data_IF_170593990976
#
_entry.id   IF_170593990976
#
_cell.length_a   1.000
_cell.length_b   1.000
_cell.length_c   1.000
_cell.angle_alpha   90.00
_cell.angle_beta   90.00
_cell.angle_gamma   90.00
#
_symmetry.space_group_name_H-M   'P 1'
#
loop_
_entity.id
_entity.type
_entity.pdbx_description
1 polymer ?
#
# COMPACT_ATOMS: atom_id res chain seq x y z
N UNK A 1 19.49 -3.01 6.66
CA UNK A 1 18.64 -4.07 7.47
C UNK A 1 19.62 -4.24 8.71
N UNK A 2 18.76 -3.92 9.97
CA UNK A 2 19.70 -4.18 11.09
C UNK A 2 18.37 -5.12 12.06
N UNK A 3 19.28 -6.39 12.93
CA UNK A 3 18.19 -6.32 14.32
C UNK A 3 18.06 -5.56 15.60
N UNK A 4 16.24 -5.78 15.08
CA UNK A 4 15.70 -4.79 15.95
C UNK A 4 15.90 -5.08 17.24
N UNK A 5 15.22 -6.82 17.78
CA UNK A 5 14.72 -6.78 18.97
C UNK A 5 15.05 -8.29 18.54
N UNK A 6 15.55 -9.02 19.69
CA UNK A 6 15.52 -10.33 19.87
C UNK A 6 15.11 -11.04 21.37
N UNK A 7 14.49 -12.30 21.22
CA UNK A 7 13.92 -13.00 22.83
C UNK A 7 13.72 -14.38 22.81
N UNK A 8 14.19 -14.77 23.87
CA UNK A 8 14.33 -16.22 23.85
C UNK A 8 15.94 -16.76 23.53
N UNK A 9 16.28 -17.81 23.08
CA UNK A 9 16.96 -18.81 22.98
C UNK A 9 17.37 -18.63 21.14
N UNK A 10 17.85 -17.92 20.79
CA UNK A 10 18.05 -17.10 19.22
C UNK A 10 19.66 -16.61 19.60
N UNK A 11 20.52 -17.76 18.10
CA UNK A 11 22.08 -17.22 18.23
C UNK A 11 22.40 -17.08 16.53
N UNK A 12 23.61 -15.82 17.01
CA UNK A 12 24.15 -15.29 16.06
C UNK A 12 22.79 -14.50 15.34
N UNK A 13 21.56 -13.85 15.67
CA UNK A 13 21.01 -13.09 14.83
C UNK A 13 21.50 -12.20 14.08
N UNK A 14 22.90 -11.54 14.20
CA UNK A 14 23.58 -10.96 13.79
C UNK A 14 23.92 -11.17 12.25
N UNK A 15 24.07 -12.51 12.34
CA UNK A 15 24.56 -13.10 11.05
C UNK A 15 23.32 -12.64 9.61
N UNK A 16 22.33 -12.54 9.98
CA UNK A 16 21.22 -12.57 9.26
C UNK A 16 21.10 -10.84 8.47
N UNK A 17 21.92 -10.37 9.02
CA UNK A 17 21.98 -8.62 8.36
C UNK A 17 23.32 -8.60 7.87
N UNK A 18 23.38 -7.94 6.62
CA UNK A 18 24.59 -7.65 5.93
C UNK A 18 24.73 -6.35 5.47
N UNK A 19 25.54 -6.02 7.04
CA UNK A 19 26.10 -4.17 6.31
C UNK A 19 27.28 -4.25 6.35
N UNK A 20 27.97 -3.43 5.44
CA UNK A 20 29.06 -2.55 5.66
C UNK A 20 30.49 -3.94 5.16
N UNK A 21 31.20 -3.93 3.75
CA UNK A 21 32.40 -4.60 3.66
C UNK A 21 32.37 -5.94 4.22
N UNK A 22 32.17 -6.68 4.98
CA UNK A 22 31.86 -7.98 5.28
C UNK A 22 30.47 -8.50 5.31
N UNK A 23 30.68 -9.42 3.92
CA UNK A 23 29.65 -10.49 3.62
C UNK A 23 29.41 -11.40 4.98
N UNK A 24 28.52 -11.42 5.96
CA UNK A 24 28.77 -12.24 6.86
C UNK A 24 27.05 -13.59 6.03
N UNK A 25 28.23 -14.26 5.87
CA UNK A 25 27.29 -15.56 5.15
C UNK A 25 27.19 -16.14 6.74
N UNK A 26 26.44 -16.03 7.31
CA UNK A 26 26.08 -16.38 8.81
C UNK A 26 25.05 -17.66 8.80
N UNK A 27 24.60 -17.97 9.19
CA UNK A 27 22.95 -18.42 9.69
C UNK A 27 22.68 -18.02 11.40
N UNK A 28 21.55 -17.77 11.52
CA UNK A 28 21.03 -17.27 12.73
C UNK A 28 20.23 -18.68 13.35
N UNK A 29 20.36 -19.19 14.49
CA UNK A 29 19.44 -20.44 15.22
C UNK A 29 18.81 -20.00 15.74
N UNK A 30 17.08 -20.65 15.86
CA UNK A 30 16.31 -20.32 16.25
C UNK A 30 15.82 -21.38 16.99
N UNK A 31 16.50 -21.81 18.46
CA UNK A 31 15.86 -22.80 19.06
C UNK A 31 14.90 -22.36 20.03
N UNK A 32 13.86 -23.51 20.90
CA UNK A 32 12.90 -23.18 21.75
C UNK A 32 11.93 -22.95 21.01
N UNK A 33 10.72 -22.92 21.91
CA UNK A 33 9.54 -22.64 21.19
C UNK A 33 8.96 -21.18 21.66
N UNK A 34 8.63 -20.68 21.11
CA UNK A 34 8.53 -18.98 21.37
C UNK A 34 9.83 -17.76 21.27
N UNK A 35 11.20 -18.43 20.93
CA UNK A 35 12.02 -17.45 20.41
C UNK A 35 11.78 -17.03 19.28
N UNK A 36 12.29 -15.84 19.26
CA UNK A 36 11.90 -14.64 17.90
C UNK A 36 13.23 -13.83 17.63
N UNK A 37 13.29 -13.13 16.89
CA UNK A 37 13.68 -11.94 16.47
C UNK A 37 13.19 -10.86 15.21
N UNK A 38 13.47 -10.17 15.52
CA UNK A 38 12.88 -8.63 14.32
C UNK A 38 13.96 -8.03 13.26
N UNK A 39 13.59 -7.97 12.65
CA UNK A 39 14.51 -7.17 11.21
C UNK A 39 13.80 -6.05 11.23
N UNK A 40 14.76 -4.60 11.14
CA UNK A 40 14.38 -3.83 10.62
C UNK A 40 15.21 -3.17 9.08
N UNK A 41 14.51 -2.84 8.10
CA UNK A 41 14.53 -2.72 6.98
C UNK A 41 14.90 -1.26 6.72
N UNK A 42 15.13 -0.46 7.61
CA UNK A 42 15.13 1.07 8.04
C UNK A 42 14.27 1.95 7.08
N UNK A 43 14.05 1.64 6.30
CA UNK A 43 12.76 2.24 5.16
C UNK A 43 11.59 1.03 5.34
N UNK A 44 10.42 1.83 5.10
CA UNK A 44 9.67 0.90 4.97
C UNK A 44 9.46 0.47 3.55
N UNK A 45 9.24 -1.16 3.15
CA UNK A 45 9.38 -2.11 2.24
C UNK A 45 7.70 -2.83 2.34
N UNK A 46 7.62 -3.06 0.78
CA UNK A 46 6.67 -4.18 0.44
C UNK A 46 7.22 -5.21 -0.70
N UNK A 47 6.63 -5.98 -0.47
CA UNK A 47 7.43 -7.22 -0.76
C UNK A 47 7.01 -8.43 -0.57
N UNK A 48 7.62 -9.91 -1.17
CA UNK A 48 7.48 -11.27 -0.60
C UNK A 48 9.37 -11.56 -0.37
N UNK A 49 8.97 -11.87 1.27
CA UNK A 49 10.15 -12.62 2.03
C UNK A 49 11.00 -13.80 0.90
N UNK A 50 11.93 -13.77 1.08
CA UNK A 50 12.91 -15.27 0.86
C UNK A 50 13.71 -15.46 1.75
N UNK A 51 14.03 -16.81 2.05
CA UNK A 51 14.84 -17.14 3.22
C UNK A 51 15.50 -18.26 2.54
N UNK A 52 16.64 -18.67 3.64
CA UNK A 52 17.77 -19.94 3.08
C UNK A 52 17.26 -20.73 4.82
N UNK A 53 16.86 -21.63 4.56
CA UNK A 53 16.13 -22.74 5.78
C UNK A 53 17.75 -23.84 5.36
N UNK A 54 18.68 -23.66 6.50
CA UNK A 54 20.08 -24.34 6.45
C UNK A 54 19.97 -25.37 7.26
N UNK A 55 19.46 -25.15 8.54
CA UNK A 55 19.34 -26.75 9.30
C UNK A 55 17.84 -26.46 9.92
N UNK A 56 16.98 -27.63 9.84
CA UNK A 56 16.01 -27.82 10.05
C UNK A 56 15.39 -29.13 10.76
N UNK A 57 15.29 -29.47 11.83
CA UNK A 57 14.65 -30.73 12.39
C UNK A 57 13.12 -31.15 11.95
N UNK A 58 12.62 -32.14 12.28
CA UNK A 58 11.25 -32.51 11.63
C UNK A 58 10.34 -32.06 12.56
N UNK A 59 10.70 -31.72 13.38
CA UNK A 59 9.73 -30.98 14.77
C UNK A 59 9.92 -29.19 14.88
N UNK A 60 11.05 -29.03 13.63
CA UNK A 60 10.86 -27.41 13.61
C UNK A 60 9.79 -26.62 12.96
N UNK A 61 9.52 -25.40 13.59
CA UNK A 61 8.36 -24.68 12.97
C UNK A 61 8.57 -23.20 12.90
N UNK A 62 8.15 -22.11 11.65
CA UNK A 62 8.45 -21.09 12.10
C UNK A 62 6.72 -20.27 11.59
N UNK A 63 7.29 -18.68 12.19
CA UNK A 63 5.46 -17.83 11.78
C UNK A 63 6.58 -16.44 11.09
N UNK A 64 6.17 -15.99 10.41
CA UNK A 64 6.39 -14.84 9.81
C UNK A 64 5.14 -13.26 10.19
N UNK A 65 5.65 -12.66 11.62
CA UNK A 65 4.83 -11.35 11.38
C UNK A 65 5.29 -9.84 10.59
N UNK A 66 4.96 -9.38 10.43
CA UNK A 66 5.14 -7.86 9.85
C UNK A 66 4.79 -6.71 10.13
N UNK A 67 5.33 -5.87 10.73
CA UNK A 67 4.38 -4.36 11.48
C UNK A 67 5.04 -3.22 10.60
N UNK A 68 4.89 -2.18 10.17
CA UNK A 68 5.07 -0.66 9.66
C UNK A 68 6.11 0.07 11.21
N UNK A 69 5.40 0.03 12.23
CA UNK A 69 5.86 0.65 13.72
C UNK A 69 6.77 -0.29 14.46
N UNK A 70 7.93 0.23 15.04
CA UNK A 70 8.20 -0.74 16.33
C UNK A 70 7.20 -0.72 17.31
N UNK A 71 6.29 -0.12 17.27
CA UNK A 71 5.29 -0.32 18.66
C UNK A 71 4.62 -1.44 18.49
N UNK A 72 4.12 -2.16 17.40
CA UNK A 72 3.18 -3.34 17.41
C UNK A 72 4.08 -4.65 17.07
N UNK A 73 5.55 -4.36 16.95
CA UNK A 73 6.23 -5.80 17.10
C UNK A 73 6.26 -6.50 17.61
N UNK A 74 5.12 -7.96 17.08
CA UNK A 74 5.13 -8.97 17.90
C UNK A 74 5.02 -10.33 17.12
N UNK A 75 5.39 -11.53 17.88
CA UNK A 75 5.40 -12.68 17.11
C UNK A 75 4.22 -13.97 17.52
N UNK A 76 2.83 -12.87 17.28
CA UNK A 76 1.86 -13.61 17.56
C UNK A 76 0.72 -13.46 16.61
N UNK A 77 1.34 -11.47 16.18
CA UNK A 77 0.67 -10.86 15.59
C UNK A 77 1.21 -9.81 14.67
N UNK A 78 0.14 -9.25 13.22
CA UNK A 78 0.80 -8.68 12.15
C UNK A 78 0.02 -7.73 11.98
N UNK A 79 0.91 -6.55 11.62
CA UNK A 79 -0.47 -5.23 10.88
C UNK A 79 -1.33 -6.02 10.07
N UNK A 80 -2.86 -5.23 10.16
CA UNK A 80 -3.91 -5.92 9.21
C UNK A 80 -3.91 -5.79 7.96
N UNK A 81 -3.70 -6.18 7.08
CA UNK A 81 -4.02 -6.15 5.50
C UNK A 81 -5.40 -6.07 5.64
N UNK A 82 -5.95 -7.38 5.98
CA UNK A 82 -7.25 -7.81 5.48
C UNK A 82 -8.46 -6.74 5.99
N UNK A 83 -8.64 -6.94 7.54
CA UNK A 83 -9.69 -6.43 7.97
C UNK A 83 -8.99 -5.34 9.53
N UNK A 84 -9.41 -3.93 9.84
CA UNK A 84 -8.81 -3.64 11.20
C UNK A 84 -8.88 -4.36 12.29
N UNK A 85 -8.25 -4.48 13.08
CA UNK A 85 -8.43 -5.16 14.41
C UNK A 85 -7.79 -4.02 15.72
N UNK A 86 -8.13 -3.50 16.29
CA UNK A 86 -7.82 -2.51 17.13
C UNK A 86 -6.27 -3.08 18.41
N UNK A 87 -6.22 -4.28 17.86
CA UNK A 87 -5.16 -5.35 18.54
C UNK A 87 -4.29 -5.69 17.47
N UNK A 88 -4.10 -4.85 16.19
CA UNK A 88 -3.54 -5.87 14.91
C UNK A 88 -3.79 -7.47 14.77
N UNK A 89 -4.85 -8.43 15.22
CA UNK A 89 -4.51 -9.51 15.24
C UNK A 89 -5.98 -10.40 14.45
N UNK A 90 -6.43 -9.63 13.65
CA UNK A 90 -7.19 -9.91 12.39
C UNK A 90 -6.42 -10.78 10.90
N UNK A 91 -5.03 -10.39 11.34
CA UNK A 91 -4.23 -11.32 9.93
C UNK A 91 -3.81 -12.48 11.06
N UNK A 92 -3.52 -12.23 12.02
CA UNK A 92 -2.49 -13.12 12.98
C UNK A 92 -0.81 -13.50 12.17
N UNK A 93 -0.43 -14.27 11.79
CA UNK A 93 1.33 -14.53 11.39
C UNK A 93 0.59 -15.81 10.39
N UNK A 94 2.16 -15.88 9.32
CA UNK A 94 2.34 -16.52 8.38
C UNK A 94 2.82 -17.35 8.76
N UNK A 95 2.47 -18.39 8.75
CA UNK A 95 2.76 -20.02 9.50
C UNK A 95 3.66 -20.46 8.12
N UNK A 96 4.61 -21.38 8.54
CA UNK A 96 5.30 -21.63 7.50
C UNK A 96 4.92 -23.22 8.31
N UNK A 97 4.39 -23.95 6.44
CA UNK A 97 3.89 -25.34 6.30
C UNK A 97 5.18 -26.25 6.98
N UNK A 98 4.72 -27.06 7.64
CA UNK A 98 5.32 -28.41 8.86
C UNK A 98 5.40 -29.37 7.71
N UNK A 99 6.41 -30.52 7.84
CA UNK A 99 7.42 -30.60 8.27
C UNK A 99 7.98 -28.72 7.35
N UNK A 100 9.06 -28.75 8.05
CA UNK A 100 10.16 -27.42 7.12
C UNK A 100 10.75 -28.35 6.14
N UNK A 101 11.23 -28.11 5.15
CA UNK A 101 12.13 -28.71 3.98
C UNK A 101 13.25 -27.72 3.99
N UNK A 102 14.04 -27.98 3.82
CA UNK A 102 15.82 -27.42 4.31
C UNK A 102 15.86 -26.64 2.75
N UNK A 103 16.06 -25.50 2.56
CA UNK A 103 16.30 -24.95 1.15
C UNK A 103 16.00 -23.93 1.39
N UNK A 104 15.77 -23.18 -0.07
CA UNK A 104 15.11 -21.82 -0.32
C UNK A 104 13.59 -21.82 -0.03
N UNK A 105 13.23 -21.11 1.03
CA UNK A 105 12.03 -21.02 1.16
C UNK A 105 11.53 -19.46 0.46
N UNK A 106 10.56 -19.48 -0.15
CA UNK A 106 9.62 -18.03 -0.86
C UNK A 106 8.33 -18.12 -0.44
N UNK A 107 7.97 -16.74 0.15
CA UNK A 107 6.68 -16.31 0.49
C UNK A 107 5.53 -16.68 -0.72
N UNK A 108 4.31 -16.98 -0.76
CA UNK A 108 3.75 -17.34 -1.66
C UNK A 108 3.07 -16.16 -2.32
N UNK A 109 2.70 -16.23 -3.22
CA UNK A 109 2.23 -14.32 -3.72
C UNK A 109 1.34 -14.35 -3.35
N UNK A 110 0.39 -15.13 -3.05
CA UNK A 110 -0.73 -14.89 -2.28
C UNK A 110 -0.88 -13.72 -0.66
N UNK A 111 -0.23 -14.24 -0.27
CA UNK A 111 0.18 -13.78 1.03
C UNK A 111 1.05 -12.60 1.14
N UNK A 112 1.70 -11.88 -0.08
CA UNK A 112 2.29 -11.06 -0.41
C UNK A 112 1.79 -9.98 1.01
N UNK A 113 2.89 -9.18 1.40
CA UNK A 113 2.82 -7.74 2.78
C UNK A 113 3.51 -7.26 2.03
N UNK A 114 2.05 -5.76 1.65
CA UNK A 114 2.57 -4.78 1.01
C UNK A 114 2.94 -3.47 1.45
N UNK A 115 3.04 -3.43 2.82
CA UNK A 115 3.94 -2.38 3.24
C UNK A 115 4.07 -3.09 5.06
N UNK A 116 5.65 -3.03 5.12
CA UNK A 116 5.78 -3.43 6.52
C UNK A 116 7.75 -2.64 6.60
N UNK A 117 7.95 -2.20 7.99
CA UNK A 117 9.34 -2.00 7.91
C UNK A 117 9.76 -3.36 8.55
N UNK A 118 9.08 -3.45 9.67
CA UNK A 118 9.74 -4.58 10.50
C UNK A 118 9.46 -5.96 10.23
N UNK A 119 10.46 -7.01 9.93
CA UNK A 119 9.81 -8.76 9.73
C UNK A 119 10.15 -9.21 11.12
N UNK A 120 9.27 -9.66 11.64
CA UNK A 120 9.58 -10.57 13.01
C UNK A 120 9.68 -12.25 12.54
N UNK A 121 10.43 -12.93 12.88
CA UNK A 121 10.67 -14.25 12.67
C UNK A 121 10.70 -14.94 13.90
N UNK A 122 9.60 -16.02 14.04
CA UNK A 122 9.07 -16.50 14.98
C UNK A 122 9.30 -18.11 15.42
N UNK A 123 9.84 -18.94 16.19
CA UNK A 123 10.35 -20.37 16.30
C UNK A 123 8.79 -20.38 16.95
N UNK A 124 7.93 -21.31 16.15
CA UNK A 124 6.74 -22.13 16.76
C UNK A 124 6.78 -23.54 17.45
N UNK A 125 8.21 -24.03 17.16
CA UNK A 125 7.98 -25.64 18.20
C UNK A 125 9.51 -25.67 19.13
N UNK A 126 9.51 -26.74 19.10
CA UNK A 126 10.89 -27.10 20.29
C UNK A 126 11.98 -27.06 18.90
N UNK A 127 11.83 -27.75 17.81
CA UNK A 127 12.91 -27.75 17.14
C UNK A 127 13.83 -26.48 17.02
N UNK A 128 15.22 -27.07 16.67
CA UNK A 128 16.03 -25.90 16.24
C UNK A 128 15.91 -25.05 14.93
N UNK A 129 16.00 -24.34 14.44
CA UNK A 129 16.17 -24.13 13.20
C UNK A 129 17.01 -22.97 13.14
N UNK A 130 17.91 -23.32 11.53
CA UNK A 130 19.05 -22.16 11.01
C UNK A 130 18.31 -21.37 9.89
N UNK A 131 18.61 -20.14 10.15
CA UNK A 131 18.13 -19.23 8.30
C UNK A 131 19.33 -18.16 8.48
N UNK A 132 19.40 -18.24 6.74
CA UNK A 132 20.50 -17.32 6.26
C UNK A 132 19.55 -16.67 5.49
N UNK A 133 20.11 -15.48 4.61
CA UNK A 133 20.17 -14.79 3.46
C UNK A 133 18.51 -14.56 3.37
N UNK A 134 17.71 -14.13 4.44
CA UNK A 134 16.74 -12.94 4.75
C UNK A 134 17.07 -11.96 3.88
N UNK A 135 15.91 -11.50 2.43
CA UNK A 135 15.55 -11.25 1.40
C UNK A 135 14.33 -10.34 1.45
N UNK A 136 14.21 -9.14 0.65
CA UNK A 136 12.72 -9.02 0.64
C UNK A 136 12.66 -8.48 -0.95
N UNK A 137 11.88 -9.15 -2.04
CA UNK A 137 11.83 -8.72 -2.88
C UNK A 137 10.63 -7.79 -3.16
N UNK A 138 10.86 -6.39 -3.32
CA UNK A 138 9.98 -4.98 -3.53
C UNK A 138 9.46 -5.58 -4.50
N UNK A 139 7.93 -5.03 -4.67
CA UNK A 139 6.70 -5.65 -5.60
C UNK A 139 6.02 -4.18 -5.81
N UNK A 140 6.15 -3.19 -5.14
CA UNK A 140 6.30 -1.93 -6.21
C UNK A 140 6.76 -1.35 -6.98
N UNK A 141 6.10 -0.43 -7.74
CA UNK A 141 7.00 0.24 -9.17
C UNK A 141 7.50 -0.41 -9.98
N UNK A 142 6.43 -1.93 -10.20
CA UNK A 142 6.99 -2.82 -11.57
C UNK A 142 7.43 -2.77 -12.55
N UNK A 143 7.47 -1.61 -12.94
CA UNK A 143 7.97 -1.15 -14.29
C UNK A 143 8.99 -0.46 -14.61
N UNK A 144 9.46 -0.02 -13.27
CA UNK A 144 10.76 0.69 -13.09
C UNK A 144 11.90 -0.12 -12.46
N UNK A 145 13.09 0.04 -13.49
CA UNK A 145 13.86 -0.65 -13.30
C UNK A 145 15.08 -0.21 -11.72
N UNK A 146 15.20 1.04 -11.71
CA UNK A 146 15.98 2.09 -10.65
C UNK A 146 15.13 2.94 -9.97
N UNK A 147 14.55 1.88 -8.83
CA UNK A 147 13.65 2.73 -7.92
C UNK A 147 14.11 4.12 -7.17
N UNK A 148 15.59 4.50 -7.49
CA UNK A 148 16.06 5.52 -6.86
C UNK A 148 16.17 6.48 -7.84
N UNK A 149 15.92 6.37 -9.17
CA UNK A 149 16.09 7.66 -10.34
C UNK A 149 14.75 8.54 -10.10
N UNK A 150 14.31 9.07 -9.48
CA UNK A 150 13.30 9.92 -9.39
C UNK A 150 13.87 10.96 -10.25
N UNK A 151 12.99 12.05 -11.44
CA UNK A 151 12.81 12.76 -12.38
C UNK A 151 12.91 13.86 -11.72
N UNK A 152 12.29 14.40 -10.32
CA UNK A 152 12.20 15.48 -9.94
C UNK A 152 12.95 15.39 -8.01
N UNK A 153 13.89 16.41 -8.02
CA UNK A 153 14.81 16.88 -6.98
C UNK A 153 14.40 18.44 -6.48
N UNK A 154 13.89 18.14 -4.98
CA UNK A 154 13.57 19.12 -4.19
C UNK A 154 15.14 18.84 -3.11
N UNK A 155 15.40 20.51 -3.09
CA UNK A 155 15.83 20.72 -1.72
C UNK A 155 16.10 22.06 -1.35
N UNK A 156 15.77 21.73 0.47
CA UNK A 156 15.83 23.03 0.92
C UNK A 156 15.96 23.33 2.41
N UNK A 157 16.93 23.99 2.86
CA UNK A 157 17.38 23.84 4.21
C UNK A 157 16.52 25.28 5.08
N UNK A 158 16.15 25.22 6.49
CA UNK A 158 15.73 25.65 7.18
C UNK A 158 16.59 26.02 7.98
N UNK A 159 17.30 27.23 8.34
CA UNK A 159 18.52 27.88 9.20
C UNK A 159 18.19 28.07 10.44
N UNK A 160 16.77 27.66 10.83
CA UNK A 160 16.21 28.12 11.89
C UNK A 160 15.53 26.90 12.52
N UNK A 161 14.64 26.11 12.01
CA UNK A 161 14.19 25.01 12.67
C UNK A 161 15.29 23.90 13.14
N UNK A 162 15.50 23.24 14.12
CA UNK A 162 16.37 22.86 14.57
C UNK A 162 16.16 21.14 13.25
N UNK A 163 15.85 20.39 12.58
CA UNK A 163 16.43 20.03 12.07
C UNK A 163 16.53 20.59 10.43
N UNK A 164 17.92 20.96 10.15
CA UNK A 164 17.72 21.71 9.12
C UNK A 164 17.19 21.24 7.03
N UNK A 165 17.32 20.12 7.34
CA UNK A 165 16.88 19.63 6.28
C UNK A 165 15.26 18.70 6.27
N UNK A 166 14.12 19.26 6.64
CA UNK A 166 12.92 19.01 7.61
C UNK A 166 12.60 18.89 6.34
N UNK A 167 12.15 19.74 5.44
CA UNK A 167 11.40 20.39 4.29
C UNK A 167 11.69 19.49 3.46
N UNK A 168 13.05 19.04 3.36
CA UNK A 168 13.62 18.18 2.42
C UNK A 168 13.38 16.53 2.71
N UNK A 169 13.40 16.49 3.77
CA UNK A 169 12.60 14.95 4.46
C UNK A 169 11.39 14.87 3.67
N UNK A 170 10.36 16.06 4.48
CA UNK A 170 8.67 16.04 3.95
C UNK A 170 8.88 15.24 2.28
N UNK A 171 9.59 16.51 1.61
CA UNK A 171 9.30 15.96 0.44
C UNK A 171 9.76 14.97 -0.48
N UNK A 172 11.08 13.77 0.47
CA UNK A 172 11.14 12.51 -0.08
C UNK A 172 10.18 11.45 0.49
N UNK A 173 9.79 12.31 1.92
CA UNK A 173 8.80 10.91 2.20
C UNK A 173 7.50 10.98 1.54
N UNK A 174 7.20 11.85 1.22
CA UNK A 174 5.78 12.25 0.35
C UNK A 174 6.09 11.00 -0.98
N UNK A 175 7.28 11.65 -1.73
CA UNK A 175 7.52 10.89 -2.85
C UNK A 175 7.44 9.33 -3.06
N UNK A 176 8.31 9.11 -1.76
CA UNK A 176 8.10 7.15 -1.44
C UNK A 176 6.95 7.00 -0.83
N UNK A 177 5.80 7.57 -0.42
CA UNK A 177 4.96 7.11 0.06
C UNK A 177 4.07 6.46 -1.53
N UNK A 178 4.17 7.63 -2.38
CA UNK A 178 3.76 7.82 -3.63
C UNK A 178 3.99 6.03 -4.36
N UNK A 179 5.77 6.31 -4.52
CA UNK A 179 6.36 5.30 -5.02
C UNK A 179 5.82 3.78 -4.54
N UNK A 180 5.77 4.04 -3.15
CA UNK A 180 5.59 2.54 -2.17
C UNK A 180 3.92 1.96 -2.87
N UNK A 181 2.97 3.00 -3.08
CA UNK A 181 2.04 2.86 -3.26
C UNK A 181 1.54 2.27 -4.29
N UNK A 182 2.03 2.27 -5.11
CA UNK A 182 2.42 2.24 -7.14
C UNK A 182 2.74 0.75 -7.03
N UNK A 183 1.41 -0.63 -7.44
CA UNK A 183 1.36 -1.94 -7.40
C UNK A 183 1.43 -2.62 -8.59
N UNK A 184 1.44 -4.06 -8.63
CA UNK A 184 0.75 -4.39 -9.77
C UNK A 184 -0.33 -4.59 -9.77
N UNK A 185 -1.11 -4.85 -10.93
CA UNK A 185 -2.11 -5.22 -11.30
C UNK A 185 -3.17 -6.35 -10.45
N UNK A 186 -2.35 -7.59 -9.86
CA UNK A 186 -3.06 -8.76 -9.36
C UNK A 186 -2.24 -8.63 -7.97
N UNK A 187 -2.44 -7.76 -7.19
CA UNK A 187 -1.71 -7.58 -5.93
C UNK A 187 -2.57 -6.71 -5.25
N UNK A 188 -3.94 -6.60 -5.24
CA UNK A 188 -5.56 -6.31 -4.75
C UNK A 188 -4.96 -6.90 -3.37
N UNK A 189 -6.17 -6.23 -2.49
CA UNK A 189 -6.44 -6.99 -1.57
C UNK A 189 -7.89 -7.84 -1.45
N UNK A 190 -7.81 -9.01 -1.18
CA UNK A 190 -8.71 -10.26 -1.48
C UNK A 190 -10.33 -9.53 -0.60
N UNK A 191 -11.30 -9.26 -1.99
CA UNK A 191 -12.77 -9.13 -1.24
C UNK A 191 -13.26 -10.27 -1.92
N UNK A 192 -14.41 -10.46 -1.31
CA UNK A 192 -14.96 -11.01 0.46
C UNK A 192 -13.11 -11.09 1.13
N UNK A 193 -13.19 -10.89 1.92
CA UNK A 193 -11.92 -10.92 3.17
C UNK A 193 -12.01 -12.47 3.65
N UNK A 194 -10.81 -12.87 3.59
CA UNK A 194 -10.00 -13.87 4.00
C UNK A 194 -10.46 -14.12 5.66
N UNK A 195 -11.50 -15.06 6.21
CA UNK A 195 -11.88 -15.48 7.57
C UNK A 195 -10.74 -15.19 8.46
N UNK A 196 -10.59 -14.84 9.40
CA UNK A 196 -9.37 -14.44 10.55
C UNK A 196 -9.02 -15.81 11.07
N UNK A 197 -7.96 -16.43 11.34
CA UNK A 197 -7.08 -15.70 11.03
C UNK A 197 -6.61 -15.65 9.43
N UNK A 198 -6.00 -14.60 8.82
CA UNK A 198 -5.36 -14.66 7.47
C UNK A 198 -5.58 -13.43 6.41
N UNK A 199 -4.89 -13.31 5.44
CA UNK A 199 -4.44 -12.34 4.18
C UNK A 199 -4.62 -12.88 3.23
N UNK A 200 -5.21 -12.52 1.80
CA UNK A 200 -4.92 -12.62 0.35
C UNK A 200 -4.73 -11.19 -0.55
N UNK A 201 -4.06 -10.95 -0.91
CA UNK A 201 -3.20 -9.95 -1.53
C UNK A 201 -3.22 -10.57 -3.27
N UNK A 202 -4.06 -11.14 -3.68
CA UNK A 202 -4.14 -11.55 -5.28
C UNK A 202 -5.54 -10.92 -6.07
N UNK A 203 -6.15 -10.22 -5.73
CA UNK A 203 -7.15 -9.56 -6.39
C UNK A 203 -6.97 -8.83 -7.38
N UNK A 204 -7.70 -8.36 -7.83
CA UNK A 204 -7.53 -7.71 -9.42
C UNK A 204 -7.83 -6.17 -9.27
N UNK A 205 -6.94 -5.37 -9.60
CA UNK A 205 -7.06 -3.93 -9.11
C UNK A 205 -7.85 -2.68 -10.06
N UNK A 206 -7.74 -3.71 -11.64
CA UNK A 206 -8.30 -3.11 -12.63
C UNK A 206 -8.20 -3.39 -14.01
N UNK A 207 -8.42 -2.24 -14.64
CA UNK A 207 -8.66 -2.75 -15.96
C UNK A 207 -7.37 -2.98 -16.87
N UNK A 208 -5.76 -2.34 -15.97
CA UNK A 208 -4.14 -2.32 -16.71
C UNK A 208 -3.65 -1.84 -15.65
N UNK A 209 -2.17 -2.38 -15.39
CA UNK A 209 -1.07 -2.04 -14.52
C UNK A 209 -0.42 -1.41 -14.83
N UNK A 210 0.77 -1.23 -14.56
CA UNK A 210 0.62 -0.72 -12.52
C UNK A 210 -0.16 -0.06 -12.45
N UNK A 211 -0.72 0.48 -11.08
CA UNK A 211 -2.10 1.31 -10.78
C UNK A 211 -1.63 1.40 -9.44
N UNK A 212 -2.14 2.96 -9.14
CA UNK A 212 -1.81 3.46 -7.52
C UNK A 212 -2.95 3.11 -6.74
N UNK A 213 -2.84 2.52 -5.60
CA UNK A 213 -3.82 2.17 -4.24
C UNK A 213 -3.40 3.52 -3.17
N UNK A 214 -4.67 2.99 -2.28
CA UNK A 214 -4.53 4.15 -1.35
C UNK A 214 -3.42 3.92 -0.13
N UNK A 215 -2.91 2.61 0.33
CA UNK A 215 -2.55 2.08 1.10
C UNK A 215 -1.63 1.04 0.52
N UNK A 216 -0.12 1.29 1.12
CA UNK A 216 0.65 0.06 0.85
C UNK A 216 0.12 -1.13 1.89
N UNK A 217 0.15 -1.11 2.66
CA UNK A 217 -0.71 -1.96 3.53
C UNK A 217 -2.27 -2.45 3.81
N UNK A 218 -2.71 -1.76 3.68
CA UNK A 218 -4.13 -1.91 3.80
C UNK A 218 -4.65 -0.17 2.86
N UNK A 219 -5.77 0.04 2.20
CA UNK A 219 -6.43 -1.52 1.70
C UNK A 219 -6.26 -1.83 0.48
N UNK A 220 -5.00 -1.57 -0.01
CA UNK A 220 -4.75 -1.92 -1.17
C UNK A 220 -5.77 -2.30 -2.52
N UNK A 221 -6.53 -1.03 -2.34
CA UNK A 221 -7.79 -1.20 -3.46
C UNK A 221 -7.22 0.00 -4.25
N UNK A 222 -7.79 0.20 -5.81
CA UNK A 222 -7.46 0.66 -6.74
C UNK A 222 -7.93 2.31 -5.81
N UNK A 223 -6.86 3.58 -6.12
CA UNK A 223 -7.21 4.11 -5.16
C UNK A 223 -8.43 5.16 -5.46
N UNK A 224 -9.43 5.58 -4.05
CA UNK A 224 -10.18 6.38 -3.57
C UNK A 224 -10.50 7.88 -4.50
N UNK A 225 -11.05 8.11 -5.18
CA UNK A 225 -10.96 9.25 -6.25
C UNK A 225 -10.81 10.80 -5.04
N UNK A 226 -10.97 10.58 -3.67
CA UNK A 226 -9.71 11.55 -3.15
C UNK A 226 -8.25 11.69 -3.29
N UNK A 227 -7.83 10.36 -2.99
CA UNK A 227 -6.59 10.05 -3.23
C UNK A 227 -6.12 10.59 -4.57
N UNK A 228 -6.62 10.56 -5.10
CA UNK A 228 -5.92 11.02 -7.11
C UNK A 228 -5.51 12.29 -6.78
N UNK A 229 -6.70 13.84 -5.95
CA UNK A 229 -6.97 14.86 -5.53
C UNK A 229 -5.16 15.50 -4.91
N UNK A 230 -4.35 14.11 -4.41
CA UNK A 230 -3.43 14.61 -3.78
C UNK A 230 -1.91 13.63 -4.60
N UNK A 231 -2.20 12.80 -4.43
CA UNK A 231 -1.19 11.89 -5.17
C UNK A 231 -0.72 11.75 -6.19
N UNK A 232 -1.90 12.75 -7.22
CA UNK A 232 -1.33 12.70 -8.76
C UNK A 232 -0.23 13.85 -8.90
N UNK A 233 -0.71 15.04 -8.43
CA UNK A 233 0.05 16.28 -8.18
C UNK A 233 1.87 15.54 -7.77
N UNK A 234 1.63 15.20 -6.68
CA UNK A 234 3.01 14.31 -5.98
C UNK A 234 3.75 13.20 -6.89
N UNK A 235 2.93 12.75 -7.68
CA UNK A 235 3.56 11.74 -8.60
C UNK A 235 4.52 12.65 -9.67
N UNK A 236 3.42 13.59 -10.03
CA UNK A 236 4.34 14.39 -11.05
C UNK A 236 5.46 15.11 -10.87
N UNK A 237 5.51 15.76 -10.05
CA UNK A 237 6.32 16.71 -9.41
C UNK A 237 7.73 15.75 -8.64
N UNK A 238 7.65 14.39 -8.49
CA UNK A 238 8.65 13.75 -8.13
C UNK A 238 8.96 12.72 -9.02
N UNK A 239 8.47 11.45 -9.41
CA UNK A 239 8.70 10.50 -10.03
C UNK A 239 8.13 10.97 -11.32
N UNK A 240 7.68 11.59 -11.77
CA UNK A 240 6.73 12.26 -13.02
C UNK A 240 6.78 10.81 -13.87
N UNK A 241 5.87 9.68 -13.27
CA UNK A 241 5.19 8.47 -13.60
C UNK A 241 3.66 8.69 -13.21
N UNK A 242 2.88 8.71 -14.35
CA UNK A 242 1.58 9.60 -14.11
C UNK A 242 0.84 7.70 -15.12
N UNK A 243 1.70 6.74 -15.28
CA UNK A 243 1.19 5.55 -16.14
C UNK A 243 -0.41 5.06 -15.01
N UNK A 244 0.51 4.97 -13.58
CA UNK A 244 -0.26 4.41 -12.80
C UNK A 244 -1.91 5.29 -12.34
N UNK A 245 -1.66 6.55 -12.76
CA UNK A 245 -2.62 7.52 -12.41
C UNK A 245 -3.64 6.79 -13.89
N UNK A 246 -3.11 7.30 -14.72
CA UNK A 246 -3.70 6.77 -16.18
C UNK A 246 -4.88 5.43 -15.58
N UNK A 247 -3.62 4.78 -15.52
CA UNK A 247 -4.56 3.02 -15.06
C UNK A 247 -5.60 3.28 -14.32
N UNK A 248 -5.64 3.94 -12.92
CA UNK A 248 -6.28 4.16 -12.25
C UNK A 248 -7.94 4.99 -12.84
N UNK A 249 -7.78 6.22 -13.10
CA UNK A 249 -9.03 6.75 -13.93
C UNK A 249 -9.29 5.81 -14.78
N UNK A 250 -8.84 4.87 -15.42
CA UNK A 250 -9.54 4.36 -16.68
C UNK A 250 -10.19 3.19 -15.83
N UNK A 251 -9.75 2.95 -14.91
CA UNK A 251 -10.73 1.52 -14.02
C UNK A 251 -11.71 2.33 -13.69
N UNK A 252 -11.94 3.46 -13.25
CA UNK A 252 -13.10 4.31 -12.34
C UNK A 252 -13.87 4.53 -13.62
N UNK A 253 -13.62 5.01 -14.95
CA UNK A 253 -14.23 5.23 -15.92
C UNK A 253 -15.25 3.97 -16.68
N UNK A 254 -14.44 2.75 -16.95
CA UNK A 254 -14.93 1.61 -17.03
C UNK A 254 -15.75 1.15 -16.02
N UNK A 255 -15.66 1.55 -14.86
CA UNK A 255 -16.71 0.85 -13.70
C UNK A 255 -18.38 2.01 -13.97
N UNK A 256 -17.90 3.15 -14.69
CA UNK A 256 -19.12 4.44 -14.46
C UNK A 256 -20.52 3.54 -14.49
N UNK A 257 -21.71 3.84 -13.76
CA UNK A 257 -23.22 3.20 -14.01
C UNK A 257 -23.27 4.02 -15.40
N UNK A 258 -23.64 3.39 -16.22
CA UNK A 258 -24.19 3.89 -17.54
C UNK A 258 -25.66 4.59 -17.88
N UNK A 259 -26.21 4.21 -16.81
CA UNK A 259 -27.60 5.00 -16.45
C UNK A 259 -27.39 6.62 -15.69
N UNK A 260 -26.74 6.35 -14.47
CA UNK A 260 -27.14 7.57 -14.02
C UNK A 260 -25.71 8.75 -14.15
N UNK A 261 -24.30 7.87 -14.87
CA UNK A 261 -23.34 8.72 -14.80
C UNK A 261 -22.15 8.92 -13.50
N UNK A 262 -22.83 8.14 -12.19
CA UNK A 262 -22.53 7.99 -11.09
C UNK A 262 -21.01 6.99 -11.05
N UNK A 263 -19.78 7.55 -10.63
CA UNK A 263 -18.42 7.32 -10.65
C UNK A 263 -18.53 6.12 -9.41
N UNK A 264 -18.13 5.03 -8.99
CA UNK A 264 -17.42 4.96 -7.97
C UNK A 264 -16.76 5.17 -7.13
N UNK A 265 -17.23 4.98 -5.83
CA UNK A 265 -16.03 5.44 -4.84
C UNK A 265 -14.93 5.53 -4.66
N UNK A 266 -14.71 3.81 -5.02
CA UNK A 266 -13.15 3.17 -4.69
C UNK A 266 -13.29 2.41 -6.30
N UNK A 267 -12.04 1.60 -6.71
CA UNK A 267 -12.03 1.00 -7.75
C UNK A 267 -12.44 -0.60 -7.27
N UNK A 268 -11.76 -1.43 -8.28
CA UNK A 268 -11.27 -3.02 -7.32
C UNK A 268 -10.41 -3.12 -6.74
N UNK A 269 -10.73 -4.25 -5.82
CA UNK A 269 -11.37 -4.90 -5.26
C UNK A 269 -12.82 -4.37 -4.69
N UNK A 270 -12.72 -3.10 -3.82
CA UNK A 270 -13.90 -2.81 -3.09
C UNK A 270 -15.02 -2.47 -3.43
N UNK A 271 -14.53 -1.32 -4.82
CA UNK A 271 -15.68 -1.28 -5.93
C UNK A 271 -16.87 -0.49 -4.84
N UNK A 272 -16.93 0.40 -4.53
CA UNK A 272 -17.52 0.93 -3.35
C UNK A 272 -18.81 2.14 -4.14
N UNK A 273 -19.68 2.35 -3.52
CA UNK A 273 -20.50 3.45 -4.29
C UNK A 273 -20.79 4.21 -3.00
N UNK A 274 -21.88 5.40 -3.54
CA UNK A 274 -22.30 6.16 -2.94
C UNK A 274 -21.63 7.97 -2.13
N UNK A 275 -20.57 8.10 -2.91
CA UNK A 275 -20.22 9.13 -2.31
C UNK A 275 -20.16 10.73 -3.55
N UNK A 276 -20.59 11.21 -3.29
CA UNK A 276 -20.64 12.72 -4.19
C UNK A 276 -19.00 13.37 -4.37
N UNK A 277 -18.51 13.38 -3.12
CA UNK A 277 -16.60 14.14 -2.59
C UNK A 277 -16.17 13.02 -3.56
N UNK A 278 -16.25 11.99 -3.48
CA UNK A 278 -15.17 11.08 -4.26
C UNK A 278 -15.53 11.14 -5.98
N UNK A 279 -16.66 10.65 -6.42
CA UNK A 279 -17.02 11.03 -7.14
C UNK A 279 -16.35 12.29 -8.24
N UNK A 280 -16.59 13.63 -7.21
CA UNK A 280 -16.07 14.65 -8.23
C UNK A 280 -14.41 14.69 -7.55
N UNK A 281 -13.84 14.41 -6.78
CA UNK A 281 -12.12 14.26 -6.25
C UNK A 281 -11.75 13.31 -7.93
N UNK A 282 -12.36 12.23 -8.17
CA UNK A 282 -12.00 11.68 -9.42
C UNK A 282 -12.22 12.78 -10.69
N UNK A 283 -13.08 13.60 -10.69
CA UNK A 283 -13.15 14.10 -11.93
C UNK A 283 -12.09 15.23 -12.36
N UNK A 284 -11.57 15.49 -10.76
CA UNK A 284 -10.36 16.93 -10.64
C UNK A 284 -9.13 16.07 -10.63
N UNK A 285 -9.21 14.97 -10.20
CA UNK A 285 -8.14 13.90 -10.52
C UNK A 285 -7.82 13.81 -11.92
N UNK A 286 -8.72 13.91 -13.23
CA UNK A 286 -8.88 13.16 -14.56
C UNK A 286 -8.50 15.01 -14.78
N UNK A 287 -8.52 16.22 -14.79
CA UNK A 287 -8.13 17.34 -14.77
C UNK A 287 -6.68 17.39 -14.80
N UNK A 288 -6.59 17.08 -13.47
CA UNK A 288 -5.07 17.17 -13.11
C UNK A 288 -4.44 16.32 -14.12
N UNK A 289 -4.45 14.86 -14.19
CA UNK A 289 -3.82 14.18 -15.16
C UNK A 289 -3.74 14.59 -16.34
N UNK A 290 -4.23 15.01 -17.13
CA UNK A 290 -4.61 15.70 -18.46
C UNK A 290 -4.03 16.54 -18.47
N UNK A 291 -3.94 17.44 -17.68
CA UNK A 291 -2.90 19.20 -17.53
C UNK A 291 -1.20 18.54 -17.15
N UNK A 292 -0.86 17.27 -16.73
CA UNK A 292 0.49 17.19 -16.46
C UNK A 292 0.63 16.10 -17.50
N UNK A 293 -0.10 15.34 -18.23
CA UNK A 293 0.45 14.39 -19.22
C UNK A 293 0.40 15.06 -20.78
N UNK A 294 -0.87 15.90 -21.02
CA UNK A 294 -1.56 16.35 -22.03
C UNK A 294 -1.58 15.34 -23.16
N UNK A 295 -2.13 14.08 -22.44
CA UNK A 295 -2.40 12.57 -23.22
C UNK A 295 -3.88 12.73 -23.37
N UNK A 296 -4.01 13.40 -24.71
CA UNK A 296 -5.17 13.95 -25.20
C UNK A 296 -5.88 12.49 -25.84
N UNK A 297 -5.40 11.76 -26.18
CA UNK A 297 -6.08 10.48 -27.18
C UNK A 297 -6.61 10.02 -26.18
N UNK A 298 -6.19 9.61 -24.55
CA UNK A 298 -6.63 9.02 -23.67
C UNK A 298 -8.23 9.98 -23.13
N UNK A 299 -7.90 11.43 -23.14
CA UNK A 299 -9.36 11.73 -22.94
C UNK A 299 -10.22 12.07 -23.80
N UNK A 300 -10.00 11.75 -25.08
CA UNK A 300 -10.90 11.50 -26.43
C UNK A 300 -11.36 10.22 -25.97
N UNK A 301 -10.92 9.67 -25.57
CA UNK A 301 -11.70 7.74 -25.16
C UNK A 301 -12.24 8.10 -23.64
N UNK A 302 -12.13 8.75 -23.26
CA UNK A 302 -13.21 8.87 -21.42
C UNK A 302 -13.78 10.15 -21.68
N UNK A 303 -14.13 10.84 -22.41
CA UNK A 303 -14.64 11.88 -22.89
C UNK A 303 -16.33 12.42 -22.62
N UNK A 304 -16.80 10.65 -23.05
CA UNK A 304 -18.71 10.75 -23.23
C UNK A 304 -18.82 10.21 -21.23
N UNK A 305 -17.69 9.54 -20.87
CA UNK A 305 -18.24 9.37 -19.48
C UNK A 305 -17.76 10.18 -18.33
N UNK A 306 -16.57 11.18 -18.46
CA UNK A 306 -16.61 12.32 -18.57
C UNK A 306 -17.50 13.76 -18.13
N UNK A 307 -18.30 13.56 -19.28
CA UNK A 307 -19.68 14.58 -19.30
C UNK A 307 -20.46 14.11 -18.75
N UNK A 308 -20.48 12.92 -18.67
CA UNK A 308 -22.01 12.24 -18.00
C UNK A 308 -21.78 11.97 -16.65
N UNK A 309 -20.10 12.12 -16.45
CA UNK A 309 -20.25 12.39 -14.80
C UNK A 309 -20.47 13.40 -13.96
N UNK A 310 -20.04 14.50 -14.73
CA UNK A 310 -20.27 16.14 -14.70
C UNK A 310 -21.83 16.20 -14.81
N UNK A 311 -22.76 15.55 -15.57
CA UNK A 311 -23.74 15.84 -15.39
C UNK A 311 -24.57 15.14 -14.21
N UNK A 312 -24.02 13.98 -14.03
CA UNK A 312 -24.46 13.33 -12.68
C UNK A 312 -24.33 14.45 -11.46
N UNK A 313 -23.18 15.21 -11.56
CA UNK A 313 -22.96 15.99 -9.99
C UNK A 313 -24.00 16.98 -10.28
N UNK A 314 -24.10 17.63 -11.09
CA UNK A 314 -24.71 18.84 -11.79
C UNK A 314 -26.46 18.55 -11.67
N UNK A 315 -26.97 17.42 -11.96
CA UNK A 315 -28.35 17.33 -11.81
C UNK A 315 -28.80 17.18 -9.76
N UNK A 316 -27.52 17.10 -9.04
CA UNK A 316 -27.57 17.14 -7.58
C UNK A 316 -27.97 18.90 -7.40
N UNK A 317 -27.92 19.98 -8.04
CA UNK A 317 -28.10 21.35 -7.77
C UNK A 317 -29.41 21.63 -7.86
N UNK A 318 -30.05 21.77 -7.09
CA UNK A 318 -31.69 22.25 -6.52
C UNK A 318 -31.62 23.78 -6.90
N UNK A 319 -32.85 24.10 -6.62
CA UNK A 319 -33.22 25.73 -7.15
C UNK A 319 -32.57 26.66 -5.80
N UNK A 320 -31.65 26.57 -4.89
CA UNK A 320 -30.91 27.25 -4.20
C UNK A 320 -29.88 27.58 -4.88
N UNK A 321 -29.50 26.70 -5.75
CA UNK A 321 -28.42 27.11 -6.79
C UNK A 321 -27.02 26.63 -6.27
N UNK A 322 -26.98 25.84 -5.24
CA UNK A 322 -26.35 24.93 -4.52
C UNK A 322 -26.52 23.61 -4.95
N UNK A 323 -25.47 22.67 -4.67
CA UNK A 323 -25.53 21.11 -4.85
C UNK A 323 -26.12 20.39 -3.62
N UNK A 324 -26.82 20.19 -3.54
CA UNK A 324 -27.36 18.85 -2.43
C UNK A 324 -26.67 17.42 -2.46
N UNK A 325 -25.61 17.56 -1.72
CA UNK A 325 -25.08 16.25 -1.25
C UNK A 325 -25.36 14.95 -0.63
N UNK A 326 -25.88 13.77 -1.51
CA UNK A 326 -26.66 12.62 -1.72
C UNK A 326 -26.00 11.44 -0.63
N UNK A 327 -24.86 11.53 -1.50
CA UNK A 327 -23.65 10.43 -1.68
C UNK A 327 -22.59 10.92 -0.01
N UNK A 328 -23.39 9.93 1.31
CA UNK A 328 -22.65 10.65 2.57
C UNK A 328 -21.52 10.07 3.30
N UNK A 329 -21.27 9.15 2.04
CA UNK A 329 -19.82 8.32 2.29
C UNK A 329 -18.56 9.49 2.64
N UNK A 330 -17.75 9.52 3.30
CA UNK A 330 -16.90 10.75 3.03
C UNK A 330 -15.71 10.39 4.18
N UNK A 331 -14.58 10.10 4.11
CA UNK A 331 -13.60 9.40 4.97
C UNK A 331 -13.26 10.82 5.81
N UNK A 332 -12.70 10.40 7.05
CA UNK A 332 -12.51 11.34 8.41
C UNK A 332 -13.00 12.46 8.72
N UNK A 333 -14.33 12.71 8.29
CA UNK A 333 -15.20 14.06 8.47
C UNK A 333 -16.45 13.04 8.97
N UNK A 334 -17.15 14.47 10.15
CA UNK A 334 -18.48 14.07 10.90
C UNK A 334 -19.73 15.24 10.11
N UNK A 335 -20.75 14.95 9.75
CA UNK A 335 -21.23 15.79 9.51
C UNK A 335 -21.79 16.34 7.68
N UNK A 336 -21.54 15.34 6.94
CA UNK A 336 -21.93 15.68 5.60
C UNK A 336 -22.96 15.58 5.10
N UNK A 337 -23.26 15.75 4.05
CA UNK A 337 -24.55 16.13 3.45
C UNK A 337 -25.42 17.23 3.74
N UNK A 338 -26.46 17.42 2.40
CA UNK A 338 -27.37 18.41 2.38
C UNK A 338 -26.40 19.40 1.12
N UNK A 339 -26.80 20.73 1.65
CA UNK A 339 -25.95 21.51 1.33
C UNK A 339 -24.55 22.13 2.15
N UNK A 340 -23.56 21.40 1.75
CA UNK A 340 -22.35 22.04 2.30
C UNK A 340 -21.09 22.21 1.56
N UNK A 341 -20.52 23.24 2.52
CA UNK A 341 -19.39 23.94 1.83
C UNK A 341 -18.72 23.22 1.12
N UNK A 342 -17.87 22.05 1.39
CA UNK A 342 -17.63 21.07 0.62
C UNK A 342 -17.20 20.53 -0.70
N UNK A 343 -18.89 19.88 -0.66
CA UNK A 343 -19.64 19.67 -2.22
C UNK A 343 -19.35 20.81 -3.17
N UNK A 344 -20.04 21.67 -2.39
CA UNK A 344 -20.26 23.30 -2.97
C UNK A 344 -18.57 23.46 -3.86
N UNK A 345 -17.67 23.94 -2.95
CA UNK A 345 -16.00 24.39 -3.47
C UNK A 345 -15.78 23.08 -4.49
N UNK A 346 -15.87 21.76 -4.63
CA UNK A 346 -15.66 20.52 -4.98
C UNK A 346 -16.34 20.88 -6.71
N UNK A 347 -17.60 21.04 -6.47
CA UNK A 347 -18.65 21.63 -8.00
C UNK A 347 -18.00 22.92 -8.44
N UNK A 348 -17.61 23.51 -7.78
CA UNK A 348 -17.50 24.63 -8.51
C UNK A 348 -15.89 24.39 -9.39
N UNK A 349 -15.11 23.69 -9.12
CA UNK A 349 -13.56 23.17 -9.38
C UNK A 349 -13.96 22.12 -10.38
N UNK A 350 -15.02 21.57 -10.45
CA UNK A 350 -15.19 20.60 -11.57
C UNK A 350 -15.87 21.10 -12.93
#
# INVERSE_FOLDING_TARGET
>A
MEVKKVTGAVRDAQNLVVGGASSHKGSATLSGNQSWLTLDFGVEVGGLISMQLDSVSSSSGLALSFTESPMFISPLTSDDSSYPSPNMSYDGVLHLMSPLKGGLWTQPSATLRGGFRYLTVASTAAGEVSISNVSAAISFMPHVQNLRDYSGYFYAADPIFHDKDFLTKIWYSGAYTVQTNTVPLYTGRQVPFVSSPGWQNNATLGVAGPIIVDGAKRDRANVLGGDMGVAVPTQFVSTNDLLPTRNALSTMFAAINPMTGALPESGPPLSQLGSDTYHMWTLIGTHNYFLYSGDAVWLEGVWTNFTKAVGYVLGKVDDSGLMNVTGLRDWARLGGGGHNAEGNALLYKV
#
